data_IF_585811531615
#
_entry.id   IF_585811531615
#
_cell.length_a   1.000
_cell.length_b   1.000
_cell.length_c   1.000
_cell.angle_alpha   90.00
_cell.angle_beta   90.00
_cell.angle_gamma   90.00
#
_symmetry.space_group_name_H-M   'P 1'
#
loop_
_entity.id
_entity.type
_entity.pdbx_description
1 polymer ?
#
# COMPACT_ATOMS: atom_id res chain seq x y z
N UNK A 1 -26.96 -19.22 -21.28
CA UNK A 1 -26.02 -20.15 -20.85
C UNK A 1 -24.54 -20.20 -20.58
N UNK A 2 -23.67 -20.38 -19.64
CA UNK A 2 -22.35 -20.38 -20.33
C UNK A 2 -21.68 -21.32 -19.85
N UNK A 3 -21.63 -22.64 -21.28
CA UNK A 3 -21.21 -23.34 -21.14
C UNK A 3 -19.81 -24.02 -20.31
N UNK A 4 -18.88 -22.70 -20.61
CA UNK A 4 -17.65 -22.76 -20.28
C UNK A 4 -17.44 -22.67 -18.69
N UNK A 5 -18.26 -21.88 -17.99
CA UNK A 5 -18.43 -22.23 -16.42
C UNK A 5 -18.59 -23.09 -15.67
N UNK A 6 -19.59 -24.04 -16.44
CA UNK A 6 -20.14 -25.35 -16.19
C UNK A 6 -18.70 -26.09 -15.99
N UNK A 7 -17.89 -26.09 -17.24
CA UNK A 7 -17.31 -27.14 -17.75
C UNK A 7 -15.31 -26.77 -16.68
N UNK A 8 -15.53 -25.70 -16.42
CA UNK A 8 -14.16 -25.24 -15.35
C UNK A 8 -14.55 -25.69 -13.97
N UNK A 9 -15.56 -25.17 -13.45
CA UNK A 9 -16.34 -26.03 -12.46
C UNK A 9 -16.25 -27.16 -12.08
N UNK A 10 -16.74 -27.99 -13.08
CA UNK A 10 -16.76 -29.39 -12.94
C UNK A 10 -15.53 -30.04 -12.75
N UNK A 11 -14.12 -29.41 -13.81
CA UNK A 11 -13.19 -29.97 -13.90
C UNK A 11 -12.34 -29.75 -12.45
N UNK A 12 -12.40 -28.53 -11.77
CA UNK A 12 -11.76 -28.61 -10.20
C UNK A 12 -12.57 -28.80 -9.52
N UNK A 13 -13.88 -28.53 -9.07
CA UNK A 13 -14.71 -29.13 -7.86
C UNK A 13 -15.40 -30.22 -8.31
N UNK A 14 -15.50 -30.78 -9.31
CA UNK A 14 -16.62 -31.97 -9.76
C UNK A 14 -18.41 -31.73 -9.32
N UNK A 15 -18.48 -32.04 -10.16
CA UNK A 15 -20.40 -32.09 -9.94
C UNK A 15 -20.92 -32.42 -8.60
N UNK A 16 -20.70 -33.45 -7.80
CA UNK A 16 -20.98 -33.93 -6.79
C UNK A 16 -20.62 -33.43 -5.52
N UNK A 17 -19.30 -32.69 -5.95
CA UNK A 17 -19.00 -31.46 -4.58
C UNK A 17 -19.83 -30.33 -4.57
N UNK A 18 -19.98 -30.15 -5.49
CA UNK A 18 -21.07 -28.67 -5.96
C UNK A 18 -22.04 -28.62 -5.65
N UNK A 19 -22.63 -29.79 -6.21
CA UNK A 19 -23.85 -30.25 -5.25
C UNK A 19 -24.20 -30.53 -3.62
N UNK A 20 -23.25 -31.29 -3.71
CA UNK A 20 -22.96 -30.81 -1.53
C UNK A 20 -22.52 -29.52 -1.04
N UNK A 21 -21.98 -28.93 -1.67
CA UNK A 21 -21.71 -27.62 -0.93
C UNK A 21 -22.99 -26.46 -0.96
N UNK A 22 -23.31 -26.26 -2.75
CA UNK A 22 -25.07 -25.56 -2.71
C UNK A 22 -25.98 -26.12 -1.61
N UNK A 23 -26.20 -27.65 -1.58
CA UNK A 23 -27.44 -28.52 -1.10
C UNK A 23 -27.26 -27.86 0.39
N UNK A 24 -25.92 -27.53 1.39
CA UNK A 24 -25.85 -26.94 2.55
C UNK A 24 -25.80 -25.60 3.06
N UNK A 25 -25.79 -24.72 1.71
CA UNK A 25 -26.22 -23.15 1.67
C UNK A 25 -27.77 -22.96 1.43
N UNK A 26 -28.44 -21.64 1.96
CA UNK A 26 -29.93 -21.73 1.90
C UNK A 26 -29.86 -20.83 0.60
N UNK A 27 -31.10 -20.92 -0.15
CA UNK A 27 -31.47 -20.44 -1.90
C UNK A 27 -30.34 -19.10 -1.92
N UNK A 28 -31.01 -18.10 -1.48
CA UNK A 28 -30.35 -17.00 -1.64
C UNK A 28 -29.24 -16.42 -1.75
N UNK A 29 -28.01 -17.29 -0.68
CA UNK A 29 -26.44 -17.35 -1.69
C UNK A 29 -26.19 -18.35 -2.46
N UNK A 30 -27.01 -19.09 -3.42
CA UNK A 30 -26.32 -20.08 -4.13
C UNK A 30 -26.03 -19.50 -5.01
N UNK A 31 -26.37 -18.31 -5.37
CA UNK A 31 -25.91 -17.87 -7.00
C UNK A 31 -24.54 -17.44 -6.75
N UNK A 32 -24.48 -16.75 -5.43
CA UNK A 32 -23.08 -15.96 -5.06
C UNK A 32 -21.67 -17.00 -4.83
N UNK A 33 -22.36 -18.39 -4.25
CA UNK A 33 -21.51 -19.25 -4.30
C UNK A 33 -21.29 -19.61 -5.75
N UNK A 34 -21.77 -20.24 -6.20
CA UNK A 34 -21.93 -20.55 -8.04
C UNK A 34 -20.81 -19.26 -8.87
N UNK A 35 -21.39 -18.47 -8.86
CA UNK A 35 -20.24 -17.08 -9.24
C UNK A 35 -18.57 -16.89 -8.60
N UNK A 36 -18.85 -17.36 -7.46
CA UNK A 36 -17.24 -17.65 -6.44
C UNK A 36 -16.65 -18.87 -7.51
N UNK A 37 -17.24 -19.79 -7.13
CA UNK A 37 -16.85 -21.35 -7.58
C UNK A 37 -16.32 -20.95 -9.07
N UNK A 38 -17.22 -20.07 -9.93
CA UNK A 38 -16.77 -19.98 -11.59
C UNK A 38 -15.44 -19.37 -11.57
N UNK A 39 -15.47 -18.41 -10.66
CA UNK A 39 -14.02 -17.60 -10.28
C UNK A 39 -13.07 -18.03 -10.21
N UNK A 40 -13.36 -18.72 -9.32
CA UNK A 40 -12.13 -19.61 -8.38
C UNK A 40 -11.57 -20.49 -9.63
N UNK A 41 -12.43 -21.56 -10.29
CA UNK A 41 -12.21 -22.43 -10.94
C UNK A 41 -11.41 -22.15 -12.43
N UNK A 42 -12.24 -20.66 -13.06
CA UNK A 42 -11.57 -20.10 -13.82
C UNK A 42 -9.77 -19.86 -13.77
N UNK A 43 -9.80 -19.38 -12.23
CA UNK A 43 -8.20 -18.71 -12.02
C UNK A 43 -7.36 -19.87 -11.90
N UNK A 44 -7.62 -21.28 -10.82
CA UNK A 44 -7.14 -22.33 -10.93
C UNK A 44 -6.34 -23.04 -11.82
N UNK A 45 -7.41 -22.80 -13.10
CA UNK A 45 -6.87 -23.24 -14.49
C UNK A 45 -6.04 -22.36 -15.27
N UNK A 46 -6.16 -20.91 -14.94
CA UNK A 46 -5.27 -20.46 -15.55
C UNK A 46 -3.92 -20.49 -15.21
N UNK A 47 -3.71 -20.66 -13.76
CA UNK A 47 -2.59 -20.54 -12.66
C UNK A 47 -3.03 -21.51 -12.11
N UNK A 48 -2.38 -23.05 -12.41
CA UNK A 48 -2.74 -24.29 -11.60
C UNK A 48 -1.96 -24.54 -9.80
N UNK A 49 -0.52 -23.35 -9.43
CA UNK A 49 -0.20 -23.71 -8.51
C UNK A 49 -0.84 -22.78 -7.62
N UNK A 50 -1.32 -21.24 -7.91
CA UNK A 50 -1.38 -20.54 -7.37
C UNK A 50 -3.00 -19.90 -7.53
N UNK A 51 -3.79 -20.30 -8.10
CA UNK A 51 -4.90 -19.48 -8.62
C UNK A 51 -5.22 -18.19 -8.30
N UNK A 52 -6.69 -18.03 -7.30
CA UNK A 52 -7.02 -17.28 -6.73
C UNK A 52 -6.00 -16.51 -5.83
N UNK A 53 -5.23 -17.32 -5.09
CA UNK A 53 -4.60 -17.13 -4.32
C UNK A 53 -2.94 -16.22 -4.80
N UNK A 54 -2.74 -16.34 -6.23
CA UNK A 54 -1.96 -15.39 -6.63
C UNK A 54 -2.14 -13.82 -6.24
N UNK A 55 -3.91 -13.66 -6.63
CA UNK A 55 -4.23 -12.38 -7.21
C UNK A 55 -4.63 -11.61 -5.62
N UNK A 56 -4.66 -12.69 -5.04
CA UNK A 56 -4.98 -12.65 -3.45
C UNK A 56 -3.51 -11.52 -2.90
N UNK A 57 -2.91 -12.28 -3.22
CA UNK A 57 -1.06 -11.79 -2.79
C UNK A 57 -1.05 -10.63 -3.95
N UNK A 58 -1.41 -10.52 -4.95
CA UNK A 58 -0.75 -8.85 -5.62
C UNK A 58 -1.72 -7.68 -5.08
N UNK A 59 -2.95 -7.99 -4.43
CA UNK A 59 -3.52 -7.14 -3.75
C UNK A 59 -3.58 -6.65 -3.20
N UNK A 60 -2.92 -8.11 -1.98
CA UNK A 60 -2.25 -7.33 -0.58
C UNK A 60 -0.65 -6.83 -0.77
N UNK A 61 0.12 -6.96 -1.82
CA UNK A 61 1.68 -6.26 -1.99
C UNK A 61 0.81 -4.84 -2.55
N UNK A 62 0.14 -4.96 -3.32
CA UNK A 62 -0.26 -3.17 -4.21
C UNK A 62 -0.96 -2.58 -2.51
N UNK A 63 -1.94 -3.38 -2.01
CA UNK A 63 -2.42 -2.62 -0.59
C UNK A 63 -1.32 -1.68 0.44
N UNK A 64 -0.27 -2.91 0.90
CA UNK A 64 0.82 -2.38 1.13
C UNK A 64 1.62 -1.25 0.83
N UNK A 65 2.05 -1.10 -0.82
CA UNK A 65 2.91 -0.11 -1.14
C UNK A 65 1.63 1.34 -1.24
N UNK A 66 0.32 1.39 -1.53
CA UNK A 66 -0.65 2.36 -1.33
C UNK A 66 -0.65 3.12 0.04
N UNK A 67 0.24 1.97 1.07
CA UNK A 67 -0.39 2.50 2.21
C UNK A 67 1.02 2.80 2.74
N UNK A 68 2.02 2.25 2.50
CA UNK A 68 3.33 3.34 2.42
C UNK A 68 3.42 4.66 2.05
N UNK A 69 3.12 4.76 0.72
CA UNK A 69 2.66 6.00 -0.35
C UNK A 69 2.31 7.25 0.13
N UNK A 70 1.30 6.98 0.90
CA UNK A 70 0.50 7.78 1.86
C UNK A 70 0.99 7.77 3.20
N UNK A 71 1.42 7.16 3.54
CA UNK A 71 2.37 7.35 4.88
C UNK A 71 3.33 8.32 4.34
N UNK A 72 3.82 8.20 3.59
CA UNK A 72 5.14 9.11 2.88
C UNK A 72 4.63 10.35 2.58
N UNK A 73 3.51 10.15 2.15
CA UNK A 73 2.68 11.60 1.05
C UNK A 73 2.26 12.65 2.62
N UNK A 74 1.92 11.99 3.85
CA UNK A 74 1.38 12.88 4.98
C UNK A 74 2.57 13.01 5.66
N UNK A 75 3.64 12.43 5.70
CA UNK A 75 4.74 13.00 6.65
C UNK A 75 5.16 14.25 6.13
N UNK A 76 5.37 13.99 4.58
CA UNK A 76 6.45 14.90 3.91
C UNK A 76 5.29 16.70 3.87
N UNK A 77 3.88 16.40 3.84
CA UNK A 77 2.94 17.43 4.18
C UNK A 77 2.95 17.86 5.23
N UNK A 78 3.09 17.23 6.54
CA UNK A 78 3.83 17.51 7.52
C UNK A 78 4.10 18.69 8.21
N UNK A 79 5.38 17.94 7.24
CA UNK A 79 6.93 18.36 7.62
C UNK A 79 6.55 20.06 6.99
N UNK A 80 6.17 20.27 5.75
CA UNK A 80 5.87 21.57 5.14
C UNK A 80 5.21 22.54 5.79
N UNK A 81 4.34 21.95 6.66
CA UNK A 81 3.64 22.51 7.87
C UNK A 81 4.13 22.99 8.78
N UNK A 82 4.53 21.97 9.62
CA UNK A 82 5.77 22.45 10.75
C UNK A 82 6.56 23.46 10.15
N UNK A 83 7.56 23.28 8.82
CA UNK A 83 8.42 24.26 8.40
C UNK A 83 7.76 26.05 8.22
N UNK A 84 6.85 25.91 7.47
CA UNK A 84 5.86 27.16 7.86
C UNK A 84 5.97 27.75 9.27
N UNK A 85 5.47 26.93 9.88
CA UNK A 85 5.20 27.54 11.31
C UNK A 85 6.47 27.81 12.06
N UNK A 86 7.27 27.03 11.68
CA UNK A 86 8.44 27.37 12.57
C UNK A 86 9.56 28.68 11.67
N UNK A 87 9.10 28.85 10.83
CA UNK A 87 9.48 30.50 9.98
C UNK A 87 8.95 31.57 10.27
N UNK A 88 7.58 31.18 10.24
CA UNK A 88 7.04 32.30 10.58
C UNK A 88 6.99 32.79 12.34
N UNK A 89 7.13 32.13 13.26
CA UNK A 89 7.32 31.71 14.50
C UNK A 89 8.90 32.77 14.36
N UNK A 90 9.53 32.46 13.95
CA UNK A 90 10.95 33.15 13.71
C UNK A 90 11.22 34.57 13.42
N UNK A 91 9.98 34.88 12.31
CA UNK A 91 10.07 36.17 11.65
C UNK A 91 9.34 37.32 12.95
N UNK A 92 8.74 36.93 13.41
CA UNK A 92 8.48 37.32 15.05
C UNK A 92 9.07 37.61 16.11
N UNK A 93 10.02 36.73 15.99
CA UNK A 93 11.51 36.87 17.14
C UNK A 93 11.88 37.61 16.86
N UNK A 94 12.44 37.97 15.86
CA UNK A 94 13.45 38.94 15.54
C UNK A 94 12.88 40.14 16.02
N UNK A 95 11.72 40.67 15.49
CA UNK A 95 11.45 42.23 15.35
C UNK A 95 11.46 42.78 16.81
N UNK A 96 11.21 41.63 18.17
CA UNK A 96 11.41 41.81 19.05
C UNK A 96 12.51 42.32 19.52
N UNK A 97 13.70 42.29 19.21
CA UNK A 97 15.05 41.95 19.22
C UNK A 97 15.67 43.59 18.65
N UNK A 98 15.09 43.92 18.02
CA UNK A 98 15.69 45.09 17.73
C UNK A 98 15.90 46.55 18.47
N UNK A 99 14.98 46.54 19.44
CA UNK A 99 15.03 47.77 20.76
C UNK A 99 16.07 47.38 22.07
N UNK A 100 17.16 46.74 21.57
CA UNK A 100 18.12 46.39 22.75
C UNK A 100 19.41 46.84 22.44
N UNK A 101 19.91 47.05 21.48
CA UNK A 101 21.11 47.96 21.16
C UNK A 101 21.57 49.18 21.49
N UNK A 102 21.70 49.33 23.14
CA UNK A 102 22.88 50.15 23.51
C UNK A 102 22.93 49.49 24.83
N UNK A 103 24.15 48.82 25.02
CA UNK A 103 25.20 49.18 25.55
C UNK A 103 25.81 47.48 26.60
N UNK A 104 26.87 47.59 26.02
CA UNK A 104 28.57 46.95 26.53
C UNK A 104 28.67 45.29 27.32
N UNK A 105 29.48 44.78 26.88
CA UNK A 105 30.62 44.51 27.84
C UNK A 105 30.90 42.64 27.19
N UNK A 106 31.84 42.21 27.25
CA UNK A 106 32.02 40.63 26.74
C UNK A 106 32.44 39.66 28.01
N UNK A 107 31.92 38.66 27.90
CA UNK A 107 32.83 37.58 28.20
C UNK A 107 32.54 35.91 27.78
N UNK A 108 33.49 35.86 27.24
CA UNK A 108 34.20 34.13 27.30
C UNK A 108 32.95 32.97 26.97
N UNK A 109 33.45 31.58 26.18
CA UNK A 109 33.89 30.27 26.47
C UNK A 109 31.95 29.37 26.45
N UNK A 110 32.93 28.61 25.63
CA UNK A 110 31.72 27.48 25.75
C UNK A 110 30.66 26.75 24.84
N UNK A 111 30.88 26.05 23.47
CA UNK A 111 30.62 24.74 23.17
C UNK A 111 29.02 24.67 22.96
N UNK A 112 28.90 24.21 21.76
CA UNK A 112 27.75 22.74 21.36
C UNK A 112 27.47 22.99 19.92
N UNK A 113 27.33 21.84 19.29
CA UNK A 113 25.96 21.50 18.75
C UNK A 113 25.95 21.57 17.52
N UNK A 114 27.27 20.57 16.54
CA UNK A 114 27.22 20.13 15.05
C UNK A 114 25.45 19.46 15.07
N UNK A 115 25.21 19.98 14.14
CA UNK A 115 23.64 18.86 13.38
C UNK A 115 24.57 18.73 11.82
N UNK A 116 24.99 17.55 12.46
CA UNK A 116 24.62 15.89 11.00
C UNK A 116 24.05 15.78 11.42
N UNK A 117 23.11 15.41 10.12
CA UNK A 117 22.14 13.88 10.36
C UNK A 117 21.89 13.98 8.76
N UNK A 118 22.79 12.89 7.80
CA UNK A 118 22.52 12.48 7.13
C UNK A 118 21.45 11.65 7.08
N UNK A 119 20.43 11.38 6.23
CA UNK A 119 19.21 10.33 6.33
C UNK A 119 19.75 9.74 4.38
N UNK A 120 20.61 8.56 4.45
CA UNK A 120 20.25 8.02 3.56
C UNK A 120 19.22 6.97 3.38
N UNK A 121 17.91 6.98 2.76
CA UNK A 121 17.64 5.94 2.56
C UNK A 121 17.88 4.93 1.43
N UNK A 122 18.10 4.05 2.30
CA UNK A 122 18.96 2.92 1.17
C UNK A 122 18.05 1.61 1.31
N UNK A 123 16.79 1.42 0.68
CA UNK A 123 15.97 0.25 0.68
C UNK A 123 16.60 -0.27 -0.97
N UNK A 124 17.06 -1.51 -0.42
CA UNK A 124 17.08 -2.20 -2.25
C UNK A 124 15.74 -3.25 -1.30
N UNK A 125 15.15 -3.35 -2.48
CA UNK A 125 13.71 -4.58 -2.62
C UNK A 125 14.17 -5.20 -3.84
N UNK A 126 15.05 -5.84 -4.02
CA UNK A 126 14.93 -7.41 -4.94
C UNK A 126 13.90 -8.06 -4.03
N UNK A 127 13.24 -8.43 -4.98
CA UNK A 127 12.56 -9.84 -4.97
C UNK A 127 11.97 -10.07 -6.74
N UNK A 128 12.00 -10.96 -7.24
CA UNK A 128 12.11 -11.43 -8.44
C UNK A 128 10.71 -12.23 -8.46
N UNK A 129 9.75 -11.85 -9.79
CA UNK A 129 8.79 -12.30 -10.15
C UNK A 129 8.68 -11.75 -11.69
N UNK A 130 8.57 -12.81 -12.39
CA UNK A 130 8.82 -12.35 -13.95
C UNK A 130 7.14 -11.95 -14.61
N UNK A 131 7.91 -10.17 -15.03
CA UNK A 131 6.86 -9.90 -15.89
C UNK A 131 6.24 -10.59 -17.00
N UNK A 132 5.84 -11.68 -17.08
CA UNK A 132 4.86 -12.12 -18.11
C UNK A 132 3.44 -11.99 -17.70
N UNK A 133 2.45 -10.79 -18.15
CA UNK A 133 1.44 -10.86 -18.97
C UNK A 133 0.63 -9.73 -18.97
N UNK A 134 1.45 -8.66 -18.78
CA UNK A 134 0.49 -7.01 -19.67
C UNK A 134 0.63 -6.80 -20.79
N UNK A 135 0.02 -7.67 -21.57
CA UNK A 135 -0.50 -6.96 -23.23
C UNK A 135 -1.31 -8.28 -23.79
N UNK A 136 -2.30 -7.87 -24.08
CA UNK A 136 -3.18 -7.33 -25.03
C UNK A 136 -4.95 -7.03 -24.46
N UNK A 137 -5.06 -5.92 -24.16
CA UNK A 137 -6.34 -5.38 -24.77
C UNK A 137 -6.14 -4.17 -25.56
N UNK A 138 -5.71 -4.88 -27.06
CA UNK A 138 -6.57 -3.84 -27.97
C UNK A 138 -7.16 -4.42 -28.81
#
# INVERSE_FOLDING_TARGET
DQPQKFANVHRIFGASNVTKLLNDMHPHQREDAVNSLAYEAEMRLRDPVYGCVGVISLLQHQLRQLQMDLYCAKSELSRYQNLSITTNLSSLASESAATAYHHHHQNNTSGGGGFGRDHHYHYHHHQFFPQHQQQQVV
#
